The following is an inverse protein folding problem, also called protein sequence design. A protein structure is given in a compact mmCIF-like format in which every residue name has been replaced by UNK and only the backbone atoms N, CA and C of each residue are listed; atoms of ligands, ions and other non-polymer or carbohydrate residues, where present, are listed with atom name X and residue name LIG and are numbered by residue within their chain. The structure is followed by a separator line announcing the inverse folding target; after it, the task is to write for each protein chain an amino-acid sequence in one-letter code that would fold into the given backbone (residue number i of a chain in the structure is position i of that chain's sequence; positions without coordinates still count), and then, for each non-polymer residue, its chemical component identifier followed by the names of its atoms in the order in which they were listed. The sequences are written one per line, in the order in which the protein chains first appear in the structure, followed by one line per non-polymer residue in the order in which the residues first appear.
data_IF_731947291199
#
_entry.id   IF_731947291199
#
_cell.length_a   1.000
_cell.length_b   1.000
_cell.length_c   1.000
_cell.angle_alpha   90.00
_cell.angle_beta   90.00
_cell.angle_gamma   90.00
#
_symmetry.space_group_name_H-M   'P 1'
#
loop_
_entity.id
_entity.type
_entity.pdbx_description
1 polymer ?
#
# COMPACT_ATOMS: atom_id res chain seq x y z
N UNK A 1 4.92 -16.12 -30.15
CA UNK A 1 4.07 -15.32 -29.27
C UNK A 1 4.61 -13.98 -29.03
N UNK A 2 5.51 -14.12 -27.99
CA UNK A 2 5.84 -12.53 -28.03
C UNK A 2 6.55 -11.59 -29.04
N UNK A 3 6.76 -11.69 -29.46
CA UNK A 3 6.49 -10.59 -31.45
C UNK A 3 5.26 -9.96 -31.30
N UNK A 4 4.15 -11.37 -31.38
CA UNK A 4 2.90 -10.86 -32.27
C UNK A 4 2.15 -9.96 -30.65
N UNK A 5 2.43 -10.33 -29.10
CA UNK A 5 1.79 -9.30 -28.21
C UNK A 5 2.79 -8.43 -27.86
N UNK A 6 4.13 -8.01 -28.70
CA UNK A 6 4.91 -6.58 -28.73
C UNK A 6 4.06 -6.02 -29.82
N UNK A 7 4.02 -6.46 -31.23
CA UNK A 7 3.38 -5.48 -32.05
C UNK A 7 1.71 -5.51 -31.80
N UNK A 8 1.00 -6.18 -31.43
CA UNK A 8 -0.43 -5.92 -30.94
C UNK A 8 -0.26 -4.56 -29.87
N UNK A 9 0.59 -4.70 -28.80
CA UNK A 9 0.75 -3.24 -28.07
C UNK A 9 0.99 -1.92 -28.46
N UNK A 10 1.93 -2.32 -29.69
CA UNK A 10 2.41 -1.17 -30.47
C UNK A 10 1.29 -0.62 -31.49
N UNK A 11 0.62 -1.59 -31.82
CA UNK A 11 -0.96 -1.28 -32.74
C UNK A 11 -1.75 -0.59 -31.31
N UNK A 12 -1.97 -0.70 -30.72
CA UNK A 12 -2.52 -0.19 -29.53
C UNK A 12 -2.36 1.29 -28.90
N UNK A 13 -0.90 1.51 -28.60
CA UNK A 13 -0.42 2.78 -28.49
C UNK A 13 -0.48 3.71 -29.25
N UNK A 14 -0.60 3.39 -30.94
CA UNK A 14 -0.29 3.86 -31.84
C UNK A 14 -1.68 4.48 -32.10
N UNK A 15 -3.00 3.61 -31.63
CA UNK A 15 -4.11 3.94 -31.71
C UNK A 15 -4.62 4.70 -30.84
N UNK A 16 -4.56 4.46 -29.34
CA UNK A 16 -4.99 5.30 -28.43
C UNK A 16 -4.40 6.61 -27.64
N UNK A 17 -3.08 6.22 -28.06
CA UNK A 17 -2.47 7.75 -28.04
C UNK A 17 -1.85 8.18 -26.60
N UNK A 18 -2.60 6.97 -25.74
CA UNK A 18 -2.41 7.79 -23.98
C UNK A 18 -1.69 6.98 -22.85
N UNK A 19 -0.65 6.56 -23.71
CA UNK A 19 1.06 5.78 -23.17
C UNK A 19 2.18 5.46 -24.05
N UNK A 20 3.24 4.93 -23.54
CA UNK A 20 3.81 4.71 -24.67
C UNK A 20 5.27 3.40 -24.12
N UNK A 21 5.26 2.74 -25.11
CA UNK A 21 6.48 1.68 -25.07
C UNK A 21 7.58 1.83 -23.79
N UNK A 22 7.53 0.72 -23.15
CA UNK A 22 8.56 0.94 -22.28
C UNK A 22 9.70 1.13 -22.61
N UNK A 23 10.73 1.09 -24.00
CA UNK A 23 11.47 1.71 -24.76
C UNK A 23 11.54 2.92 -24.84
N UNK A 24 10.55 3.29 -25.26
CA UNK A 24 10.49 4.69 -25.01
C UNK A 24 10.41 5.63 -23.72
N UNK A 25 9.68 5.08 -22.59
CA UNK A 25 10.00 5.92 -21.27
C UNK A 25 11.27 5.90 -20.37
N UNK A 26 11.19 7.27 -19.81
CA UNK A 26 12.46 7.14 -19.33
C UNK A 26 12.73 6.34 -17.80
N UNK A 27 13.71 5.78 -17.95
CA UNK A 27 13.91 4.70 -16.81
C UNK A 27 14.08 5.58 -15.53
N UNK A 28 13.47 5.04 -14.27
CA UNK A 28 13.53 5.90 -12.89
C UNK A 28 14.85 6.11 -12.50
N UNK A 29 15.40 6.61 -11.80
CA UNK A 29 16.83 6.69 -11.13
C UNK A 29 16.62 5.35 -10.68
N UNK A 30 15.42 5.40 -9.61
CA UNK A 30 15.53 3.87 -8.81
C UNK A 30 15.93 2.52 -8.88
N UNK A 31 16.03 2.43 -10.16
CA UNK A 31 16.72 1.05 -10.67
C UNK A 31 18.22 0.91 -10.92
N UNK A 32 18.78 2.10 -10.75
CA UNK A 32 20.21 2.10 -10.52
C UNK A 32 20.76 2.14 -9.05
N UNK A 33 19.85 1.54 -8.07
CA UNK A 33 20.00 1.15 -6.43
C UNK A 33 19.43 0.02 -6.43
N UNK A 34 20.73 -0.11 -4.58
CA UNK A 34 19.61 -1.32 -3.98
C UNK A 34 18.96 -0.48 -2.71
N UNK A 35 17.91 -1.30 -2.89
CA UNK A 35 16.68 -1.06 -1.74
C UNK A 35 16.45 -2.22 -1.06
N UNK A 36 15.97 -1.62 -0.08
CA UNK A 36 15.25 -2.64 0.65
C UNK A 36 13.75 -2.34 1.38
N UNK A 37 12.76 -3.62 1.61
CA UNK A 37 11.46 -3.41 1.52
C UNK A 37 11.06 -4.05 2.94
N UNK A 38 10.54 -3.44 3.80
CA UNK A 38 10.06 -4.12 5.16
C UNK A 38 9.80 -5.38 5.92
N UNK A 39 9.13 -5.77 4.13
CA UNK A 39 7.60 -6.73 4.02
C UNK A 39 8.36 -8.36 4.87
N UNK A 40 9.83 -8.78 4.46
CA UNK A 40 9.64 -10.02 5.19
C UNK A 40 10.85 -9.94 5.76
N UNK A 41 10.66 -8.80 6.62
CA UNK A 41 11.38 -8.50 7.98
C UNK A 41 10.39 -8.09 9.10
N UNK A 42 8.95 -7.80 8.98
CA UNK A 42 7.83 -7.28 9.87
C UNK A 42 6.80 -7.94 9.57
N UNK A 43 6.25 -7.92 8.14
CA UNK A 43 4.91 -8.22 7.79
C UNK A 43 4.58 -6.87 8.34
N UNK A 44 3.35 -7.27 8.32
CA UNK A 44 2.50 -5.89 9.21
C UNK A 44 2.68 -5.30 10.39
N UNK A 45 3.59 -5.50 11.04
CA UNK A 45 4.31 -5.13 12.45
C UNK A 45 5.49 -4.37 12.33
N UNK A 46 5.35 -3.79 11.19
CA UNK A 46 7.11 -2.57 10.99
C UNK A 46 6.70 -1.41 11.88
N UNK A 47 7.61 -0.58 12.29
CA UNK A 47 7.44 0.29 12.93
C UNK A 47 8.44 1.40 12.50
N UNK A 48 8.61 2.18 13.14
CA UNK A 48 9.62 3.69 12.69
C UNK A 48 10.93 3.18 13.32
N UNK A 49 10.98 2.40 14.59
CA UNK A 49 12.01 1.79 14.95
C UNK A 49 12.86 0.50 14.46
N UNK A 50 11.63 -0.42 14.23
CA UNK A 50 12.54 -1.32 13.14
C UNK A 50 12.74 -1.24 12.60
N UNK A 51 12.38 0.11 11.36
CA UNK A 51 13.27 0.37 10.08
C UNK A 51 14.52 0.84 10.33
N UNK A 52 14.54 1.88 11.25
CA UNK A 52 15.83 2.52 11.68
C UNK A 52 16.58 1.16 11.95
N UNK A 53 16.49 0.22 12.54
CA UNK A 53 17.58 -0.51 13.36
C UNK A 53 17.76 -1.40 11.70
N UNK A 54 17.02 -2.12 10.96
CA UNK A 54 16.90 -2.58 9.78
C UNK A 54 17.83 -2.18 8.92
N UNK A 55 17.93 -0.76 8.64
CA UNK A 55 18.94 0.31 8.36
C UNK A 55 20.05 0.36 8.64
N UNK A 56 20.43 0.58 10.19
CA UNK A 56 21.91 -0.15 10.84
C UNK A 56 21.84 -1.47 10.73
N UNK A 57 21.32 -2.01 10.82
CA UNK A 57 21.87 -3.57 10.59
C UNK A 57 22.45 -4.05 9.04
N UNK A 58 21.64 -3.16 8.33
CA UNK A 58 22.02 -3.90 6.78
C UNK A 58 23.59 -3.04 6.53
N UNK A 59 23.82 -1.62 6.95
CA UNK A 59 24.69 -0.86 7.08
C UNK A 59 26.27 -1.72 7.95
N UNK A 60 25.91 -1.84 9.23
CA UNK A 60 26.72 -3.17 9.73
C UNK A 60 27.15 -4.08 8.74
N UNK A 61 26.08 -4.84 8.13
CA UNK A 61 26.76 -5.78 7.12
C UNK A 61 27.19 -5.90 5.43
N UNK A 62 27.57 -3.91 5.68
CA UNK A 62 28.47 -3.55 4.46
C UNK A 62 27.61 -3.21 3.90
N UNK A 63 26.09 -3.40 3.47
CA UNK A 63 25.41 -2.72 2.62
C UNK A 63 24.43 -1.57 3.08
N UNK A 64 24.71 -0.43 2.13
CA UNK A 64 23.72 0.80 2.44
C UNK A 64 22.50 1.00 1.15
N UNK A 65 21.34 0.60 1.64
CA UNK A 65 20.60 1.07 0.92
C UNK A 65 20.35 2.41 0.30
N UNK A 66 19.90 2.42 -1.02
CA UNK A 66 19.65 4.01 -1.20
C UNK A 66 18.15 4.33 -1.48
N UNK A 67 17.07 3.10 -1.40
CA UNK A 67 15.67 3.86 -0.89
C UNK A 67 14.99 2.31 -0.02
N UNK A 68 14.29 3.31 0.57
CA UNK A 68 13.64 1.66 1.48
C UNK A 68 11.78 2.08 1.29
N UNK A 69 11.57 1.14 1.15
CA UNK A 69 9.78 0.79 0.43
C UNK A 69 9.44 0.05 2.57
N UNK A 70 8.75 1.19 2.93
CA UNK A 70 7.99 0.97 3.97
C UNK A 70 6.51 0.04 3.68
N UNK A 71 6.66 -1.15 4.17
CA UNK A 71 5.46 -2.44 3.19
C UNK A 71 4.24 -1.85 4.23
N UNK A 72 3.43 -2.66 4.44
CA UNK A 72 2.17 -3.09 4.83
C UNK A 72 2.41 -2.92 6.32
N UNK A 73 1.25 -2.39 7.39
CA UNK A 73 1.41 -2.10 8.49
C UNK A 73 1.41 -0.98 8.89
N UNK A 74 2.02 0.48 8.44
CA UNK A 74 2.08 1.49 8.96
C UNK A 74 0.97 2.22 8.73
N UNK A 75 -0.77 1.94 7.92
CA UNK A 75 -1.49 2.62 7.99
C UNK A 75 -2.63 2.38 8.92
N UNK A 76 -3.78 3.03 9.32
CA UNK A 76 -4.54 2.08 9.86
C UNK A 76 -5.79 1.51 9.36
N UNK A 77 -5.53 0.01 9.70
CA UNK A 77 -6.87 -0.85 9.06
C UNK A 77 -7.53 -1.65 9.90
N UNK A 78 -8.49 -1.97 10.15
CA UNK A 78 -9.38 -3.16 11.36
C UNK A 78 -10.50 -3.62 10.26
N UNK A 79 -10.99 -4.63 10.44
CA UNK A 79 -11.99 -5.98 10.61
C UNK A 79 -13.04 -5.50 10.90
N UNK A 80 -14.25 -5.34 10.31
CA UNK A 80 -15.35 -4.91 10.75
C UNK A 80 -15.62 -6.04 11.45
N UNK A 81 -17.20 -5.72 12.73
CA UNK A 81 -17.50 -6.01 13.87
C UNK A 81 -18.38 -7.43 13.16
N UNK A 82 -18.82 -7.50 12.49
CA UNK A 82 -19.00 -8.76 11.74
C UNK A 82 -18.48 -9.39 11.03
N UNK A 83 -17.11 -8.56 10.48
CA UNK A 83 -16.40 -9.65 9.59
C UNK A 83 -16.22 -10.75 9.89
N UNK A 84 -15.59 -11.81 8.89
CA UNK A 84 -15.37 -13.06 8.72
C UNK A 84 -13.34 -13.21 8.36
N UNK A 85 -12.52 -13.12 9.41
CA UNK A 85 -11.26 -13.52 9.35
C UNK A 85 -10.49 -13.92 8.20
N UNK A 86 -9.82 -13.59 7.77
CA UNK A 86 -9.07 -14.28 6.42
C UNK A 86 -8.00 -14.01 6.49
N UNK A 87 -7.02 -14.27 7.50
CA UNK A 87 -5.54 -14.72 7.62
C UNK A 87 -4.71 -15.48 6.97
N UNK A 88 -3.92 -14.76 6.28
CA UNK A 88 -2.37 -15.17 5.85
C UNK A 88 -1.29 -15.74 6.56
N UNK A 89 0.00 -16.48 6.41
CA UNK A 89 1.02 -16.29 6.96
C UNK A 89 2.17 -15.59 7.19
N UNK A 90 1.89 -14.41 6.73
CA UNK A 90 2.42 -13.03 6.92
C UNK A 90 1.73 -12.14 7.50
N UNK A 91 0.84 -12.79 8.69
CA UNK A 91 -0.01 -11.59 9.43
C UNK A 91 -0.72 -10.81 9.00
N UNK A 92 -0.95 -10.90 7.92
CA UNK A 92 -2.20 -10.12 7.07
C UNK A 92 -3.77 -10.56 7.02
N UNK A 93 -4.46 -9.63 7.38
CA UNK A 93 -5.74 -10.06 7.40
C UNK A 93 -6.88 -9.09 6.19
N UNK A 94 -7.09 -10.65 5.44
CA UNK A 94 -7.69 -9.77 3.74
C UNK A 94 -9.22 -8.89 4.45
N UNK A 95 -9.69 -9.44 5.48
CA UNK A 95 -10.91 -8.94 5.47
C UNK A 95 -10.96 -7.25 6.23
N UNK A 96 -9.63 -6.66 6.72
CA UNK A 96 -9.38 -5.47 7.20
C UNK A 96 -9.51 -4.43 6.14
N UNK A 97 -10.17 -3.34 6.36
CA UNK A 97 -10.08 -2.12 5.89
C UNK A 97 -9.66 -0.84 6.12
N UNK A 98 -9.39 -0.36 5.57
CA UNK A 98 -8.64 1.03 5.72
C UNK A 98 -9.41 2.06 6.63
N UNK A 99 -8.95 2.57 7.77
CA UNK A 99 -9.75 3.28 8.60
C UNK A 99 -9.39 4.76 9.04
N UNK A 100 -8.22 4.53 8.50
CA UNK A 100 -7.32 6.08 8.23
C UNK A 100 -6.46 5.91 7.04
N UNK A 101 -6.35 7.21 6.12
CA UNK A 101 -5.05 7.35 4.99
C UNK A 101 -3.83 7.50 5.63
N UNK A 102 -3.83 8.44 6.78
CA UNK A 102 -2.13 8.47 7.42
C UNK A 102 -1.52 7.78 7.82
N UNK A 103 -0.62 7.65 8.26
CA UNK A 103 -0.08 6.44 9.03
C UNK A 103 -0.38 6.37 10.81
N UNK A 104 -0.25 5.36 11.33
CA UNK A 104 -0.65 4.93 12.62
C UNK A 104 0.41 5.04 13.43
N UNK A 105 -0.25 5.54 14.71
CA UNK A 105 0.48 5.46 15.38
C UNK A 105 2.06 4.61 15.65
N UNK A 106 2.35 3.49 15.10
CA UNK A 106 4.01 3.48 14.52
C UNK A 106 5.01 4.06 14.09
N UNK A 107 4.22 5.13 13.51
CA UNK A 107 5.10 6.10 12.88
C UNK A 107 4.92 7.62 13.12
N UNK A 108 4.09 7.82 14.53
CA UNK A 108 4.11 9.00 14.99
C UNK A 108 5.32 9.02 16.13
N UNK A 109 5.67 10.35 15.77
CA UNK A 109 7.09 10.70 17.03
C UNK A 109 6.72 10.42 18.44
N UNK A 110 5.26 10.56 18.95
CA UNK A 110 4.51 10.15 19.96
C UNK A 110 3.73 9.57 20.31
N UNK A 111 3.29 8.14 18.90
CA UNK A 111 2.78 7.40 19.10
C UNK A 111 2.19 6.78 19.79
N UNK A 112 0.56 6.75 20.22
CA UNK A 112 0.09 5.38 21.46
C UNK A 112 -1.23 4.95 20.57
N UNK A 113 -1.37 3.97 20.94
CA UNK A 113 -2.18 2.89 20.06
C UNK A 113 -4.09 3.53 20.60
N UNK A 114 -4.61 4.00 19.84
CA UNK A 114 -6.35 4.89 20.01
C UNK A 114 -6.07 5.63 19.75
N UNK A 115 -4.63 6.47 20.21
CA UNK A 115 -4.48 8.45 20.15
C UNK A 115 -3.88 8.77 18.33
N UNK A 116 -4.50 9.59 18.05
CA UNK A 116 -3.43 10.43 16.86
C UNK A 116 -2.90 11.30 17.23
N UNK A 117 -2.02 11.74 16.27
CA UNK A 117 -1.46 13.44 16.45
C UNK A 117 -1.45 13.69 14.87
N UNK A 118 -2.20 14.69 14.39
CA UNK A 118 -2.44 15.42 13.41
C UNK A 118 -2.16 16.70 12.85
N UNK A 119 -0.34 16.61 13.86
CA UNK A 119 0.76 17.68 12.97
C UNK A 119 1.21 16.53 12.38
N UNK A 120 1.17 17.03 10.90
CA UNK A 120 2.32 16.08 9.80
C UNK A 120 3.96 16.49 10.17
N UNK A 121 4.48 17.10 11.00
CA UNK A 121 5.75 17.12 10.81
C UNK A 121 5.79 16.18 12.23
N UNK A 122 5.22 15.69 12.74
CA UNK A 122 5.35 14.13 14.03
C UNK A 122 5.05 12.96 13.50
N UNK A 123 4.14 13.60 12.36
CA UNK A 123 3.66 12.13 11.66
C UNK A 123 5.09 10.91 10.81
N UNK A 124 4.61 10.96 9.93
CA UNK A 124 5.64 9.97 8.80
C UNK A 124 7.07 10.88 8.10
N UNK A 125 6.66 12.34 8.24
CA UNK A 125 7.62 12.91 7.64
C UNK A 125 8.63 13.22 9.07
N UNK A 126 8.89 12.89 10.00
CA UNK A 126 9.50 12.85 11.19
C UNK A 126 10.30 12.11 10.99
N UNK A 127 9.98 10.80 10.38
CA UNK A 127 10.21 9.34 10.16
C UNK A 127 11.64 9.35 9.19
N UNK A 128 11.15 9.99 8.05
CA UNK A 128 11.49 9.88 6.56
C UNK A 128 12.89 11.39 6.94
N UNK A 129 12.78 12.11 7.87
CA UNK A 129 13.52 13.20 7.91
C UNK A 129 14.66 12.85 8.59
N UNK A 130 14.89 11.76 9.81
CA UNK A 130 15.77 11.31 10.80
C UNK A 130 16.59 10.00 9.72
N UNK A 131 15.85 8.96 9.03
CA UNK A 131 16.22 7.86 8.56
C UNK A 131 17.01 8.64 7.07
N UNK A 132 16.90 9.75 6.84
CA UNK A 132 17.63 10.70 5.62
C UNK A 132 18.69 11.25 6.01
N UNK A 133 18.68 11.79 6.97
CA UNK A 133 19.88 12.50 7.81
C UNK A 133 20.83 11.64 8.61
N UNK A 134 20.61 9.99 9.12
CA UNK A 134 21.39 8.92 9.16
C UNK A 134 22.21 8.71 7.90
N UNK A 135 21.02 7.90 7.69
CA UNK A 135 21.31 7.10 6.18
C UNK A 135 21.51 7.38 4.71
N UNK A 136 22.03 6.68 3.82
CA UNK A 136 22.54 7.27 2.83
C UNK A 136 21.17 7.20 1.71
N UNK A 137 19.94 7.45 1.82
CA UNK A 137 18.67 6.75 1.49
C UNK A 137 18.35 8.33 0.28
N UNK A 138 18.08 8.18 -0.64
CA UNK A 138 17.51 9.19 -2.00
C UNK A 138 15.98 9.11 -1.59
N UNK A 139 15.40 8.00 -1.56
CA UNK A 139 13.93 7.36 -1.87
C UNK A 139 13.64 6.94 -0.38
N UNK A 140 12.37 7.25 0.16
CA UNK A 140 11.49 6.62 1.04
C UNK A 140 10.02 6.43 0.14
N UNK A 141 9.88 5.25 0.26
CA UNK A 141 8.15 4.69 -0.21
C UNK A 141 7.17 4.45 0.36
N UNK A 142 6.45 4.10 0.64
CA UNK A 142 4.93 3.57 1.22
C UNK A 142 4.23 2.38 0.46
N UNK A 143 3.71 1.43 0.79
CA UNK A 143 3.35 0.93 0.38
C UNK A 143 1.79 0.84 0.66
N UNK A 144 0.34 0.49 -0.28
CA UNK A 144 -0.28 1.08 0.36
C UNK A 144 -1.56 -0.03 -0.57
N UNK A 145 -2.73 -1.22 -0.10
CA UNK A 145 -3.76 -1.07 -0.88
C UNK A 145 -4.81 -0.43 -0.77
N UNK A 146 -5.98 -1.05 -1.58
CA UNK A 146 -7.16 -0.28 -1.52
C UNK A 146 -8.42 -1.43 -1.79
N UNK A 147 -8.50 -1.99 -2.84
CA UNK A 147 -8.99 -2.80 -2.92
C UNK A 147 -7.99 -4.55 -3.29
N UNK A 148 -8.20 -5.71 -3.29
CA UNK A 148 -7.49 -6.36 -3.87
C UNK A 148 -6.90 -7.47 -2.40
N UNK A 149 -6.20 -6.69 -1.82
CA UNK A 149 -5.27 -7.31 -0.41
C UNK A 149 -6.12 -6.46 0.97
N UNK A 150 -6.55 -5.40 0.91
CA UNK A 150 -7.88 -5.36 2.07
C UNK A 150 -8.82 -5.01 1.38
N UNK A 151 -10.29 -5.30 1.99
CA UNK A 151 -11.52 -5.35 1.49
C UNK A 151 -12.12 -3.66 1.86
N UNK A 152 -11.58 -2.65 0.98
CA UNK A 152 -11.24 -1.38 0.55
C UNK A 152 -11.10 -0.47 1.94
N UNK A 153 -12.17 1.01 1.49
CA UNK A 153 -12.08 1.58 2.49
C UNK A 153 -13.43 1.55 3.74
N UNK A 154 -13.47 1.71 4.75
CA UNK A 154 -14.46 1.29 5.75
C UNK A 154 -15.42 1.99 5.68
N UNK A 155 -16.56 1.57 5.30
CA UNK A 155 -17.81 2.51 5.46
C UNK A 155 -18.23 3.06 6.90
N UNK A 156 -18.37 4.26 6.97
CA UNK A 156 -18.82 5.14 8.32
C UNK A 156 -17.69 5.30 9.68
N UNK A 157 -16.25 4.76 8.86
CA UNK A 157 -15.16 5.40 9.84
C UNK A 157 -15.21 6.60 9.72
N UNK A 158 -14.93 6.97 10.77
CA UNK A 158 -15.16 8.73 11.59
C UNK A 158 -14.52 9.61 10.47
N UNK A 159 -12.79 8.50 10.33
CA UNK A 159 -11.96 9.67 9.21
C UNK A 159 -11.82 9.16 8.41
N UNK A 160 -12.79 8.62 7.64
CA UNK A 160 -13.16 8.37 6.14
C UNK A 160 -14.51 8.12 5.85
N UNK A 161 -15.55 9.22 6.28
CA UNK A 161 -16.78 9.11 6.01
C UNK A 161 -16.87 10.45 4.82
N UNK A 162 -15.60 11.21 4.77
CA UNK A 162 -15.83 12.42 3.20
C UNK A 162 -15.73 11.36 1.76
N UNK A 163 -15.24 10.42 2.27
CA UNK A 163 -14.93 9.47 0.60
C UNK A 163 -16.20 8.87 0.47
N UNK A 164 -17.49 8.71 1.46
CA UNK A 164 -18.76 8.30 1.30
C UNK A 164 -18.55 6.75 0.69
N UNK A 165 -17.72 6.17 1.17
CA UNK A 165 -17.81 4.52 1.00
C UNK A 165 -18.97 3.89 0.80
N UNK A 166 -19.45 2.66 0.25
CA UNK A 166 -20.32 1.98 0.54
C UNK A 166 -19.82 0.48 0.49
N UNK A 167 -20.71 -0.53 1.10
CA UNK A 167 -20.00 -1.70 0.90
C UNK A 167 -20.84 -2.27 -0.77
N UNK A 168 -19.81 -3.03 -0.99
CA UNK A 168 -20.52 -3.81 -2.57
C UNK A 168 -19.47 -5.04 -2.59
N UNK A 169 -20.69 -6.16 -3.11
CA UNK A 169 -20.10 -7.79 -3.32
C UNK A 169 -19.47 -7.72 -4.42
N UNK A 170 -18.19 -8.08 -4.45
CA UNK A 170 -18.23 -8.70 -5.84
C UNK A 170 -18.22 -10.08 -6.54
N UNK A 171 -18.97 -9.93 -7.56
CA UNK A 171 -18.90 -11.53 -8.33
C UNK A 171 -18.12 -12.14 -8.86
N UNK A 172 -17.15 -13.13 -8.72
CA UNK A 172 -15.98 -13.86 -9.69
C UNK A 172 -16.26 -13.78 -10.59
N UNK A 173 -15.93 -14.10 -11.88
CA UNK A 173 -16.51 -14.65 -13.16
C UNK A 173 -16.20 -15.90 -13.34
N UNK A 174 -16.76 -16.95 -14.01
CA UNK A 174 -16.35 -18.45 -13.91
C UNK A 174 -15.14 -18.64 -14.34
N UNK A 175 -14.47 -18.17 -14.68
CA UNK A 175 -13.31 -18.56 -15.30
C UNK A 175 -11.80 -18.36 -13.97
N UNK A 176 -12.34 -17.68 -12.73
CA UNK A 176 -12.05 -17.25 -11.90
C UNK A 176 -11.46 -18.29 -10.57
N UNK A 177 -12.62 -18.77 -10.24
CA UNK A 177 -12.10 -19.76 -9.42
C UNK A 177 -11.86 -21.36 -10.41
N UNK A 178 -11.89 -21.33 -11.68
CA UNK A 178 -11.98 -22.47 -12.04
C UNK A 178 -10.32 -22.48 -12.72
N UNK A 179 -9.61 -21.27 -12.42
CA UNK A 179 -7.83 -21.28 -12.62
C UNK A 179 -7.53 -21.44 -11.38
N UNK A 180 -7.79 -20.51 -10.69
CA UNK A 180 -6.74 -20.90 -9.26
C UNK A 180 -8.15 -19.88 -8.11
N UNK A 181 -7.79 -20.60 -7.07
CA UNK A 181 -8.22 -20.06 -5.62
C UNK A 181 -7.69 -19.06 -5.28
N UNK A 182 -8.32 -17.90 -5.13
CA UNK A 182 -7.83 -16.63 -4.02
C UNK A 182 -8.46 -16.36 -2.91
N UNK A 183 -7.73 -16.16 -1.80
CA UNK A 183 -7.91 -16.26 -0.28
C UNK A 183 -8.02 -14.72 -0.18
N UNK A 184 -7.82 -13.83 -0.49
CA UNK A 184 -8.35 -12.55 -1.28
C UNK A 184 -9.60 -12.04 -1.61
N UNK A 185 -9.89 -13.19 -2.98
CA UNK A 185 -11.10 -12.62 -3.47
C UNK A 185 -11.95 -13.57 -2.68
N UNK A 186 -11.90 -14.53 -1.93
CA UNK A 186 -13.26 -14.87 -1.08
C UNK A 186 -13.16 -14.44 -0.06
N UNK A 187 -12.18 -13.63 0.53
CA UNK A 187 -12.43 -12.88 1.31
C UNK A 187 -13.42 -11.44 0.98
N UNK A 188 -13.23 -11.24 -0.15
CA UNK A 188 -13.75 -9.94 -0.04
C UNK A 188 -15.16 -10.32 -0.92
N UNK A 189 -15.40 -11.64 -1.50
CA UNK A 189 -16.89 -12.44 -1.55
C UNK A 189 -17.77 -12.40 -0.75
N UNK A 190 -16.85 -12.76 0.73
CA UNK A 190 -17.67 -12.83 1.91
C UNK A 190 -17.74 -11.67 2.72
N UNK A 191 -16.94 -10.97 2.65
CA UNK A 191 -17.14 -9.58 3.94
C UNK A 191 -17.69 -8.34 3.01
N UNK A 192 -17.46 -8.29 1.70
CA UNK A 192 -17.85 -7.44 0.61
C UNK A 192 -16.53 -6.24 0.61
N UNK A 193 -17.02 -5.34 -0.14
CA UNK A 193 -15.54 -4.35 -0.72
C UNK A 193 -16.11 -2.91 -0.53
N UNK A 194 -15.82 -2.00 0.56
CA UNK A 194 -15.99 -0.80 0.52
C UNK A 194 -15.48 0.09 -0.62
N UNK A 195 -16.43 0.13 -1.19
CA UNK A 195 -15.95 1.31 -2.36
C UNK A 195 -15.94 2.84 -2.54
N UNK A 196 -15.33 3.36 -2.67
CA UNK A 196 -15.30 5.12 -2.17
C UNK A 196 -16.29 5.75 -3.60
N UNK A 197 -17.07 6.46 -3.40
CA UNK A 197 -17.86 6.52 -3.89
C UNK A 197 -17.58 7.62 -5.06
N UNK A 198 -17.84 7.20 -6.40
CA UNK A 198 -17.01 7.54 -7.54
C UNK A 198 -16.84 9.10 -7.87
N UNK A 199 -17.78 10.29 -7.10
CA UNK A 199 -17.74 11.63 -7.56
C UNK A 199 -16.28 11.94 -6.66
N UNK A 200 -15.87 11.19 -5.54
CA UNK A 200 -14.81 11.37 -4.83
C UNK A 200 -13.45 10.86 -4.68
N UNK A 201 -13.46 9.72 -5.98
CA UNK A 201 -12.31 9.27 -6.25
C UNK A 201 -11.19 9.68 -6.38
N UNK A 202 -11.19 10.70 -7.40
CA UNK A 202 -9.85 11.61 -7.79
C UNK A 202 -9.57 12.27 -6.00
N UNK A 203 -10.96 12.75 -5.40
CA UNK A 203 -10.06 13.60 -3.33
C UNK A 203 -9.37 12.25 -2.84
N UNK A 204 -10.08 10.91 -2.77
CA UNK A 204 -9.36 10.19 -2.61
C UNK A 204 -8.09 9.66 -2.95
N UNK A 205 -7.36 9.59 -4.07
CA UNK A 205 -6.55 9.40 -4.93
C UNK A 205 -5.81 10.58 -4.28
N UNK A 206 -6.41 11.56 -4.27
CA UNK A 206 -5.11 12.84 -4.05
C UNK A 206 -4.65 12.91 -2.50
N UNK A 207 -5.37 12.54 -1.61
CA UNK A 207 -4.91 12.66 -0.01
C UNK A 207 -4.19 11.26 -0.03
N UNK A 208 -4.48 10.46 -0.82
CA UNK A 208 -3.33 8.79 -0.34
C UNK A 208 -2.48 9.20 -0.69
N UNK A 209 -1.74 10.49 -1.72
CA UNK A 209 -0.93 10.73 -2.22
C UNK A 209 -0.06 11.71 -1.97
N UNK A 210 -1.11 12.28 -1.00
CA UNK A 210 -0.25 13.86 -0.24
C UNK A 210 0.66 13.89 0.42
N UNK A 211 1.57 13.27 0.70
CA UNK A 211 2.76 13.13 1.68
C UNK A 211 4.15 13.88 1.35
#
# INVERSE_FOLDING_TARGET
PFEVITSSVKAVERHLQTFSHREKKKMPDILNWFGWCTWDAFYTNVTAQGVKQGLQSLEKGGVSPRFVIIDDGWQSVAMDPVGIACLSDNSANFANRLTHIRENHKFQKNGREGHREDDPAKGLAHVVNEIKGKHQLKYVYVWHAITGYWGGVRPGAAGMEHYGSKMQRPVPSPGVPKNERCEALDSMTANGLGLVNLDRAFSFYDELHSY
#
